data_IF_637750191412
#
_entry.id   IF_637750191412
#
_cell.length_a   1.000
_cell.length_b   1.000
_cell.length_c   1.000
_cell.angle_alpha   90.00
_cell.angle_beta   90.00
_cell.angle_gamma   90.00
#
_symmetry.space_group_name_H-M   'P 1'
#
loop_
_entity.id
_entity.type
_entity.pdbx_description
1 polymer ?
#
# COMPACT_ATOMS: atom_id res chain seq x y z
N UNK A 1 -7.62 -6.47 -24.20
CA UNK A 1 -7.60 -5.56 -23.01
C UNK A 1 -5.90 -5.40 -22.83
N UNK A 2 -5.42 -3.92 -22.13
CA UNK A 2 -4.46 -4.45 -21.66
C UNK A 2 -3.93 -4.76 -20.26
N UNK A 3 -4.09 -6.18 -20.08
CA UNK A 3 -3.99 -6.71 -18.72
C UNK A 3 -2.93 -7.80 -18.65
N UNK A 4 -2.35 -8.22 -17.93
CA UNK A 4 -1.20 -9.53 -17.93
C UNK A 4 -1.83 -10.91 -18.16
N UNK A 5 -3.09 -11.18 -18.47
CA UNK A 5 -3.90 -12.26 -19.30
C UNK A 5 -3.49 -12.41 -20.60
N UNK A 6 -4.09 -11.04 -21.57
CA UNK A 6 -4.13 -10.66 -22.27
C UNK A 6 -2.82 -10.30 -23.37
N UNK A 7 -1.45 -9.62 -22.59
CA UNK A 7 -0.03 -9.64 -22.77
C UNK A 7 0.45 -9.85 -22.06
N UNK A 8 1.94 -10.25 -22.34
CA UNK A 8 3.17 -10.61 -21.26
C UNK A 8 3.08 -11.75 -20.93
N UNK A 9 2.77 -11.99 -19.66
CA UNK A 9 2.81 -13.10 -18.73
C UNK A 9 1.83 -14.16 -19.16
N UNK A 10 0.97 -13.62 -19.40
CA UNK A 10 -0.31 -14.54 -19.98
C UNK A 10 -0.74 -15.45 -18.84
N UNK A 11 -1.26 -14.71 -17.61
CA UNK A 11 -1.13 -15.04 -16.26
C UNK A 11 -2.00 -14.55 -15.69
N UNK A 12 -3.13 -14.63 -14.74
CA UNK A 12 -3.34 -13.80 -13.50
C UNK A 12 -2.37 -13.51 -12.46
N UNK A 13 -1.98 -12.75 -12.59
CA UNK A 13 -0.66 -12.72 -11.61
C UNK A 13 -1.26 -11.59 -10.17
N UNK A 14 -2.75 -11.14 -10.38
CA UNK A 14 -3.41 -11.20 -8.78
C UNK A 14 -3.87 -12.16 -8.32
N UNK A 15 -4.47 -12.98 -8.89
CA UNK A 15 -5.29 -14.21 -8.04
C UNK A 15 -3.81 -15.31 -7.82
N UNK A 16 -3.58 -15.53 -8.75
CA UNK A 16 -1.92 -16.19 -8.54
C UNK A 16 -1.63 -16.36 -6.91
N UNK A 17 -0.93 -14.81 -6.70
CA UNK A 17 -0.59 -14.47 -5.38
C UNK A 17 -1.24 -14.39 -4.59
N UNK A 18 -2.85 -14.17 -4.92
CA UNK A 18 -3.64 -14.26 -3.80
C UNK A 18 -4.13 -15.63 -3.26
N UNK A 19 -4.06 -16.17 -4.11
CA UNK A 19 -4.06 -17.79 -4.12
C UNK A 19 -3.24 -18.60 -3.18
N UNK A 20 -1.38 -18.27 -3.17
CA UNK A 20 -0.38 -18.63 -2.72
C UNK A 20 -0.28 -17.90 -1.38
N UNK A 21 -0.90 -16.95 -0.96
CA UNK A 21 -1.14 -16.51 0.60
C UNK A 21 -2.51 -16.77 1.40
N UNK A 22 -3.67 -17.67 0.55
CA UNK A 22 -4.64 -18.36 1.45
C UNK A 22 -4.22 -19.31 2.41
N UNK A 23 -4.95 -19.24 3.55
CA UNK A 23 -4.62 -19.79 4.82
C UNK A 23 -3.25 -19.92 5.38
N UNK A 24 -2.73 -18.61 4.88
CA UNK A 24 -1.03 -18.52 5.55
C UNK A 24 -1.49 -17.42 6.50
N UNK A 25 -0.63 -16.98 7.10
CA UNK A 25 -1.06 -15.89 8.57
C UNK A 25 -0.77 -14.11 7.43
N UNK A 26 -0.57 -14.64 6.02
CA UNK A 26 -0.50 -13.04 5.82
C UNK A 26 -1.75 -12.64 5.13
N UNK A 27 -2.07 -11.39 5.13
CA UNK A 27 -3.49 -10.97 5.17
C UNK A 27 -3.13 -10.35 3.74
N UNK A 28 -3.75 -10.54 2.36
CA UNK A 28 -3.73 -10.17 1.39
C UNK A 28 -4.44 -8.49 1.15
N UNK A 29 -3.75 -8.07 0.36
CA UNK A 29 -4.20 -6.47 -0.13
C UNK A 29 -4.12 -6.06 -1.24
N UNK A 30 -4.50 -5.37 -2.21
CA UNK A 30 -4.56 -4.53 -3.66
C UNK A 30 -4.01 -3.21 -3.61
N UNK A 31 -3.31 -2.87 -4.10
CA UNK A 31 -3.38 -1.69 -4.33
C UNK A 31 -3.67 -0.90 -6.02
N UNK A 32 -4.61 0.18 -5.69
CA UNK A 32 -5.05 0.54 -7.25
C UNK A 32 -4.77 1.83 -7.53
N UNK A 33 -4.40 2.21 -8.34
CA UNK A 33 -3.55 3.69 -9.15
C UNK A 33 -5.23 3.85 -9.80
N UNK A 34 -6.09 5.32 -8.79
CA UNK A 34 -7.39 6.20 -9.53
C UNK A 34 -6.43 6.46 -10.98
N UNK A 35 -5.19 7.53 -10.80
CA UNK A 35 -4.97 8.11 -11.94
C UNK A 35 -4.26 7.27 -12.90
N UNK A 36 -4.33 7.53 -14.08
CA UNK A 36 -4.41 6.75 -15.58
C UNK A 36 -3.82 7.60 -16.62
N UNK A 37 -2.69 7.27 -17.23
CA UNK A 37 -1.91 8.12 -17.67
C UNK A 37 -2.83 8.22 -19.68
N UNK A 38 -3.45 7.20 -19.87
CA UNK A 38 -3.24 7.37 -21.27
C UNK A 38 -4.77 6.48 -21.38
N UNK A 39 -5.59 6.32 -20.67
CA UNK A 39 -7.14 5.83 -20.61
C UNK A 39 -7.81 7.14 -21.44
N UNK A 40 -8.37 6.93 -22.86
CA UNK A 40 -9.01 7.86 -23.32
C UNK A 40 -10.81 8.21 -22.62
N UNK A 41 -10.65 7.81 -21.56
CA UNK A 41 -11.79 8.04 -20.92
C UNK A 41 -11.44 9.05 -20.05
N UNK A 42 -10.09 8.85 -18.94
CA UNK A 42 -9.39 10.09 -18.24
C UNK A 42 -9.20 10.99 -18.76
N UNK A 43 -8.24 10.90 -19.69
CA UNK A 43 -7.80 12.19 -20.34
C UNK A 43 -8.83 13.22 -20.90
N UNK A 44 -10.29 12.02 -21.34
CA UNK A 44 -11.33 13.16 -22.31
C UNK A 44 -12.09 13.50 -21.05
N UNK A 45 -12.39 13.45 -19.56
CA UNK A 45 -12.90 13.72 -18.63
C UNK A 45 -12.54 14.94 -17.89
N UNK A 46 -10.44 15.34 -18.29
CA UNK A 46 -10.43 16.96 -17.85
C UNK A 46 -10.50 17.56 -19.26
N UNK A 47 -10.76 17.42 -20.46
CA UNK A 47 -11.19 18.04 -21.74
C UNK A 47 -12.42 18.72 -21.59
N UNK A 48 -13.47 17.75 -21.36
CA UNK A 48 -14.86 17.39 -21.45
C UNK A 48 -15.31 17.75 -20.39
N UNK A 49 -14.87 17.99 -19.13
CA UNK A 49 -15.87 18.16 -17.97
C UNK A 49 -16.79 17.09 -17.80
N UNK A 50 -16.22 15.56 -17.86
CA UNK A 50 -16.95 14.61 -17.52
C UNK A 50 -16.56 13.93 -16.50
N UNK A 51 -17.34 12.51 -16.05
CA UNK A 51 -16.98 11.62 -15.08
C UNK A 51 -16.65 10.13 -15.04
N UNK A 52 -16.57 9.93 -16.70
CA UNK A 52 -16.92 8.87 -17.39
C UNK A 52 -15.83 7.32 -16.61
N UNK A 53 -14.35 8.46 -16.79
CA UNK A 53 -14.05 7.29 -16.41
C UNK A 53 -13.68 6.72 -15.01
N UNK A 54 -14.30 7.33 -13.70
CA UNK A 54 -14.82 6.38 -12.69
C UNK A 54 -16.20 5.99 -12.86
N UNK A 55 -16.56 6.12 -13.78
CA UNK A 55 -18.47 5.47 -13.81
C UNK A 55 -17.68 3.99 -14.56
N UNK A 56 -17.34 3.89 -15.65
CA UNK A 56 -16.87 3.34 -16.59
C UNK A 56 -15.47 2.51 -17.08
N UNK A 57 -14.79 2.61 -16.18
CA UNK A 57 -13.32 1.99 -15.21
C UNK A 57 -13.16 1.91 -14.14
N UNK A 58 -12.31 2.70 -13.08
CA UNK A 58 -11.89 2.48 -12.14
C UNK A 58 -12.68 2.14 -10.85
N UNK A 59 -14.20 2.48 -11.03
CA UNK A 59 -14.69 1.84 -10.21
C UNK A 59 -15.42 0.27 -10.28
N UNK A 60 -15.80 0.25 -11.52
CA UNK A 60 -16.18 -1.19 -12.40
C UNK A 60 -14.95 -2.13 -11.61
N UNK A 61 -13.78 -2.00 -11.87
CA UNK A 61 -12.13 -2.18 -11.98
C UNK A 61 -12.00 -2.71 -10.59
N UNK A 62 -12.19 -1.42 -9.82
CA UNK A 62 -11.91 -1.63 -8.08
C UNK A 62 -12.78 -2.84 -7.81
N UNK A 63 -13.90 -2.65 -7.92
CA UNK A 63 -15.47 -3.63 -7.58
C UNK A 63 -15.05 -5.05 -8.21
N UNK A 64 -14.25 -5.15 -9.78
CA UNK A 64 -14.37 -6.86 -10.13
C UNK A 64 -13.18 -7.34 -9.25
N UNK A 65 -11.93 -6.82 -8.83
CA UNK A 65 -10.65 -6.75 -7.75
C UNK A 65 -11.75 -7.44 -6.33
N UNK A 66 -11.98 -6.43 -6.11
CA UNK A 66 -12.49 -6.78 -4.58
C UNK A 66 -13.71 -8.13 -4.86
N UNK A 67 -14.68 -8.31 -5.73
CA UNK A 67 -15.44 -9.69 -6.11
C UNK A 67 -14.50 -10.79 -6.19
N UNK A 68 -13.68 -10.61 -7.22
CA UNK A 68 -12.78 -11.97 -7.59
C UNK A 68 -11.78 -12.27 -6.70
N UNK A 69 -10.77 -11.34 -5.62
CA UNK A 69 -9.47 -11.96 -5.19
C UNK A 69 -10.16 -11.21 -3.58
N UNK A 70 -11.16 -10.63 -3.28
CA UNK A 70 -11.53 -10.85 -1.32
C UNK A 70 -10.63 -10.43 -0.74
N UNK A 71 -9.99 -9.25 -1.65
CA UNK A 71 -8.45 -8.53 -0.49
C UNK A 71 -8.99 -8.10 0.92
N UNK A 72 -8.11 -7.86 2.16
CA UNK A 72 -8.60 -7.71 3.14
C UNK A 72 -8.00 -5.92 3.60
N UNK A 73 -7.45 -5.54 2.12
CA UNK A 73 -6.45 -3.83 1.83
C UNK A 73 -7.08 -3.68 0.85
N UNK A 74 -7.69 -2.38 0.47
CA UNK A 74 -7.40 -1.64 -0.74
C UNK A 74 -7.01 -0.46 -0.43
N UNK A 75 -5.87 -0.22 -1.20
CA UNK A 75 -4.78 0.76 -0.63
C UNK A 75 -4.87 1.84 -2.39
N UNK A 76 -6.18 2.77 -2.18
CA UNK A 76 -5.62 4.11 -3.26
C UNK A 76 -4.35 4.37 -3.88
N UNK A 77 -4.19 5.32 -4.51
CA UNK A 77 -3.47 6.22 -4.66
C UNK A 77 -3.93 6.81 -5.89
N UNK A 78 -2.67 7.68 -6.50
CA UNK A 78 -3.41 8.63 -7.82
C UNK A 78 -4.29 9.58 -7.66
N UNK A 79 -4.59 10.24 -6.89
CA UNK A 79 -5.73 10.60 -6.11
C UNK A 79 -6.08 12.11 -6.15
N UNK A 80 -4.54 12.39 -6.68
CA UNK A 80 -4.26 14.18 -6.08
C UNK A 80 -5.02 14.99 -6.85
N UNK A 81 -5.26 14.81 -7.92
CA UNK A 81 -5.83 15.67 -9.37
C UNK A 81 -7.05 15.90 -9.61
N UNK A 82 -7.84 15.12 -8.64
CA UNK A 82 -9.39 15.06 -8.56
C UNK A 82 -9.81 14.69 -7.41
N UNK A 83 -11.24 15.67 -6.84
CA UNK A 83 -11.89 15.20 -5.83
C UNK A 83 -12.58 13.67 -5.49
N UNK A 84 -12.26 13.50 -4.57
CA UNK A 84 -13.13 12.56 -3.50
C UNK A 84 -14.86 12.08 -4.47
N UNK A 85 -15.29 13.17 -4.88
CA UNK A 85 -16.71 13.14 -5.58
C UNK A 85 -16.68 12.74 -7.20
N UNK A 86 -15.50 13.54 -7.76
CA UNK A 86 -15.06 13.09 -9.35
C UNK A 86 -14.60 11.60 -9.23
N UNK A 87 -13.89 11.04 -8.38
CA UNK A 87 -13.39 9.52 -8.37
C UNK A 87 -14.48 8.75 -7.78
N UNK A 88 -16.08 8.96 -7.32
CA UNK A 88 -16.84 8.47 -6.76
C UNK A 88 -16.04 7.70 -5.32
N UNK A 89 -15.57 7.87 -5.04
CA UNK A 89 -15.11 7.34 -3.43
C UNK A 89 -15.81 6.78 -2.35
N UNK A 90 -16.95 8.01 -2.19
CA UNK A 90 -17.45 7.71 -1.25
C UNK A 90 -18.73 6.56 -1.48
N UNK A 91 -19.57 6.62 -2.62
CA UNK A 91 -20.32 5.90 -2.98
C UNK A 91 -19.20 4.08 -3.33
N UNK A 92 -18.04 4.14 -3.63
CA UNK A 92 -17.15 3.13 -3.61
C UNK A 92 -17.01 2.41 -2.10
N UNK A 93 -16.05 3.23 -1.20
CA UNK A 93 -16.30 3.01 -0.21
C UNK A 93 -17.20 2.76 0.95
N UNK A 94 -18.77 3.18 0.65
CA UNK A 94 -19.91 2.75 0.93
C UNK A 94 -20.34 1.51 0.64
N UNK A 95 -20.47 0.92 -1.22
CA UNK A 95 -20.78 -0.34 -1.42
C UNK A 95 -19.68 -1.68 -0.36
N UNK A 96 -18.36 -0.85 -0.44
CA UNK A 96 -17.74 -1.80 -0.02
C UNK A 96 -17.82 -2.47 1.45
N UNK A 97 -18.28 -0.98 2.33
CA UNK A 97 -18.23 -1.61 3.84
C UNK A 97 -19.98 -2.02 3.77
N UNK A 98 -20.84 -1.35 2.98
CA UNK A 98 -22.24 -2.53 3.14
C UNK A 98 -22.27 -4.14 2.70
N UNK A 99 -22.01 -3.97 1.51
CA UNK A 99 -23.00 -4.80 0.11
C UNK A 99 -21.55 -6.00 -0.03
N UNK A 100 -20.54 -5.24 0.33
CA UNK A 100 -19.16 -5.99 -0.87
C UNK A 100 -19.16 -7.75 0.24
N UNK A 101 -18.23 -8.62 -0.68
CA UNK A 101 -18.01 -10.17 0.02
C UNK A 101 -17.18 -9.54 1.32
N UNK A 102 -16.15 -8.17 1.51
CA UNK A 102 -14.76 -8.54 2.32
C UNK A 102 -15.15 -7.26 3.38
N UNK A 103 -16.82 -7.21 3.16
CA UNK A 103 -17.34 -5.76 4.40
C UNK A 103 -16.83 -5.97 5.53
N UNK A 104 -16.78 -7.26 6.36
CA UNK A 104 -16.48 -7.40 7.79
C UNK A 104 -15.04 -7.38 7.89
N UNK A 105 -14.39 -7.52 7.00
CA UNK A 105 -12.80 -7.44 7.36
C UNK A 105 -11.98 -6.37 6.55
N UNK A 106 -12.26 -5.58 5.50
CA UNK A 106 -11.97 -4.57 4.39
C UNK A 106 -11.20 -4.02 5.16
N UNK A 107 -9.80 -3.06 4.94
CA UNK A 107 -9.46 -1.34 5.36
C UNK A 107 -9.35 -0.95 4.44
N UNK A 108 -9.34 0.32 4.31
CA UNK A 108 -8.67 1.42 3.22
C UNK A 108 -7.75 2.33 3.86
N UNK A 109 -6.82 3.06 3.17
CA UNK A 109 -5.61 3.78 3.44
C UNK A 109 -6.64 5.24 3.00
N UNK A 110 -6.23 6.12 3.08
CA UNK A 110 -6.60 8.14 3.37
C UNK A 110 -6.65 8.58 1.75
N UNK A 111 -6.04 7.86 0.92
CA UNK A 111 -5.82 8.48 -0.30
C UNK A 111 -6.81 8.54 -1.60
N UNK A 112 -7.98 8.93 -1.26
CA UNK A 112 -9.47 9.00 -1.60
C UNK A 112 -10.46 9.91 -2.28
N UNK A 113 -8.54 11.03 -2.91
CA UNK A 113 -9.38 12.36 -2.95
C UNK A 113 -8.63 13.46 -2.84
N UNK A 114 -8.42 14.57 -3.57
CA UNK A 114 -7.50 15.80 -3.37
C UNK A 114 -8.21 16.31 -2.50
N UNK A 115 -6.73 16.63 -0.55
CA UNK A 115 -7.43 16.47 0.34
C UNK A 115 -7.95 15.50 1.27
N UNK A 116 -7.78 14.20 1.10
CA UNK A 116 -8.51 13.22 1.56
C UNK A 116 -7.57 12.64 2.77
N UNK A 117 -6.34 12.67 1.87
CA UNK A 117 -4.99 12.18 3.00
C UNK A 117 -4.88 12.87 4.09
N UNK A 118 -4.48 12.33 5.28
CA UNK A 118 -4.34 12.68 6.36
C UNK A 118 -6.01 13.06 7.37
N UNK A 119 -6.88 12.82 6.82
CA UNK A 119 -8.32 13.50 7.74
C UNK A 119 -9.67 12.02 7.50
N UNK A 120 -9.43 11.00 5.96
CA UNK A 120 -10.31 10.22 6.19
C UNK A 120 -9.66 9.00 5.09
N UNK A 121 -9.99 7.84 6.59
CA UNK A 121 -9.24 6.76 6.08
C UNK A 121 -9.78 5.36 6.93
N UNK A 122 -9.75 4.00 7.26
CA UNK A 122 -9.53 3.01 7.69
C UNK A 122 -7.85 3.28 8.75
N UNK A 123 -7.27 3.94 8.10
CA UNK A 123 -6.12 4.41 8.17
C UNK A 123 -5.06 5.60 7.50
N UNK A 124 -4.29 6.13 7.95
CA UNK A 124 -3.71 7.06 7.68
C UNK A 124 -2.18 6.63 7.25
N UNK A 125 -2.09 7.70 5.91
CA UNK A 125 -0.67 7.34 5.21
C UNK A 125 0.16 9.14 5.20
N UNK A 126 -1.04 10.03 5.20
CA UNK A 126 -0.21 11.59 5.03
C UNK A 126 1.26 11.93 4.25
N UNK A 127 2.02 10.65 3.94
CA UNK A 127 2.72 10.94 3.00
C UNK A 127 3.71 9.73 2.54
N UNK A 128 3.90 9.95 1.32
CA UNK A 128 5.07 8.36 1.10
C UNK A 128 6.73 8.71 2.20
N UNK A 129 7.10 7.85 2.94
CA UNK A 129 8.29 7.66 3.80
C UNK A 129 7.92 8.21 5.48
N UNK A 130 6.71 8.92 5.01
CA UNK A 130 6.00 9.57 6.67
C UNK A 130 6.82 8.89 7.85
N UNK A 131 7.18 9.89 9.08
CA UNK A 131 8.07 9.83 10.41
C UNK A 131 7.53 10.87 10.78
N UNK A 132 6.46 10.71 12.05
CA UNK A 132 5.67 11.61 12.74
C UNK A 132 6.63 12.18 13.50
N UNK A 133 7.30 11.62 13.64
CA UNK A 133 8.61 11.83 14.90
C UNK A 133 7.62 12.01 16.26
N UNK A 134 6.34 11.67 16.49
CA UNK A 134 5.49 11.49 17.69
C UNK A 134 4.45 10.91 17.71
N UNK A 135 4.04 10.44 18.92
CA UNK A 135 2.72 9.43 18.67
C UNK A 135 1.29 9.82 18.44
N UNK A 136 0.99 9.70 17.10
CA UNK A 136 -0.54 9.62 16.46
C UNK A 136 -1.33 9.00 17.21
N UNK A 137 -2.27 9.39 17.17
CA UNK A 137 -3.88 8.72 18.04
C UNK A 137 -4.75 7.78 17.39
N UNK A 138 -4.58 8.59 16.14
CA UNK A 138 -5.13 7.27 14.51
C UNK A 138 -3.99 6.34 14.12
N UNK A 139 -4.17 5.13 14.14
CA UNK A 139 -3.83 4.27 12.83
C UNK A 139 -2.93 5.09 11.39
N UNK A 140 -1.99 4.72 11.82
CA UNK A 140 -1.45 5.33 10.32
C UNK A 140 -0.85 3.65 9.84
N UNK A 141 -0.11 4.60 8.43
CA UNK A 141 0.96 3.27 8.13
C UNK A 141 1.84 4.31 7.12
N UNK A 142 3.38 3.72 7.55
CA UNK A 142 4.62 4.64 6.75
C UNK A 142 5.06 3.48 5.59
N UNK A 143 4.36 4.04 4.48
CA UNK A 143 4.59 3.45 2.90
C UNK A 143 6.05 3.74 2.95
N UNK A 144 7.17 2.92 2.85
CA UNK A 144 8.25 3.17 2.04
C UNK A 144 9.19 2.14 0.93
N UNK A 145 10.60 2.58 0.64
CA UNK A 145 10.75 1.35 -0.27
C UNK A 145 12.18 1.09 -0.20
N UNK A 146 12.35 -0.19 -0.20
CA UNK A 146 14.02 -1.12 0.17
C UNK A 146 14.82 -0.32 -0.51
N UNK A 147 14.78 0.68 -1.78
CA UNK A 147 15.34 0.67 -2.71
C UNK A 147 15.67 2.53 -2.42
N UNK A 148 16.24 3.39 -2.06
CA UNK A 148 16.17 4.77 -1.82
C UNK A 148 15.65 5.25 -2.38
N UNK A 149 15.53 4.89 -3.82
CA UNK A 149 15.23 5.79 -5.26
C UNK A 149 14.17 5.69 -6.05
N UNK A 150 13.40 4.33 -5.30
CA UNK A 150 12.35 3.76 -6.48
C UNK A 150 11.38 2.86 -6.08
N UNK A 151 10.04 3.04 -6.03
CA UNK A 151 9.15 1.91 -5.72
C UNK A 151 9.29 0.73 -6.81
N UNK A 152 9.75 0.84 -8.53
CA UNK A 152 9.64 -0.09 -8.86
C UNK A 152 11.18 -0.49 -9.32
N UNK A 153 11.30 -1.80 -10.53
CA UNK A 153 13.07 -2.39 -10.24
C UNK A 153 13.77 -1.45 -10.90
N UNK A 154 15.00 -0.64 -10.54
CA UNK A 154 15.67 -0.33 -10.77
C UNK A 154 17.15 -1.21 -11.34
N UNK A 155 17.44 -1.50 -12.64
CA UNK A 155 18.61 -2.29 -12.78
C UNK A 155 20.01 -1.34 -12.95
N UNK A 156 20.45 -0.67 -12.22
CA UNK A 156 21.38 -0.08 -12.20
C UNK A 156 21.75 0.59 -10.70
N UNK A 157 20.54 0.06 -10.12
CA UNK A 157 20.91 0.05 -8.56
C UNK A 157 22.37 -0.07 -7.77
N UNK A 158 22.83 0.41 -7.10
CA UNK A 158 24.03 0.12 -6.51
C UNK A 158 23.98 -0.27 -5.27
N UNK A 159 24.07 -1.18 -4.57
CA UNK A 159 24.16 -1.74 -2.77
C UNK A 159 23.94 -0.19 -2.09
N UNK A 160 24.53 0.67 -2.07
CA UNK A 160 24.55 1.57 -1.29
C UNK A 160 23.60 2.18 -1.39
N UNK A 161 22.71 1.79 -2.06
CA UNK A 161 21.44 2.77 -2.23
C UNK A 161 20.36 2.20 -1.96
N UNK A 162 20.75 0.71 -1.73
CA UNK A 162 19.58 -0.23 -0.89
C UNK A 162 19.68 -0.07 0.90
N UNK A 163 18.44 0.35 1.58
CA UNK A 163 18.50 0.34 2.84
C UNK A 163 19.21 -1.05 3.66
N UNK A 164 20.31 -0.77 4.47
CA UNK A 164 20.55 -2.22 5.20
C UNK A 164 19.68 -2.76 6.41
N UNK A 165 19.81 -3.29 6.81
CA UNK A 165 18.76 -4.36 7.78
C UNK A 165 18.82 -3.33 8.78
N UNK A 166 19.65 -2.72 9.03
CA UNK A 166 19.42 -1.39 10.38
C UNK A 166 18.78 -0.68 10.42
N UNK A 167 19.06 0.25 9.57
CA UNK A 167 17.68 1.08 8.45
C UNK A 167 16.74 0.87 8.41
N UNK A 168 16.10 -0.55 8.00
CA UNK A 168 15.07 -1.12 8.13
C UNK A 168 14.38 -1.24 9.67
N UNK A 169 15.20 -1.70 10.06
CA UNK A 169 14.68 -2.19 11.60
C UNK A 169 14.74 -0.71 12.13
N UNK A 170 15.51 0.11 12.48
CA UNK A 170 15.27 1.71 12.64
C UNK A 170 13.94 2.07 12.34
N UNK A 171 13.29 2.04 11.23
CA UNK A 171 12.21 2.93 10.77
C UNK A 171 10.92 1.80 11.27
N UNK A 172 10.95 0.18 11.30
CA UNK A 172 9.98 -0.40 11.95
C UNK A 172 9.91 0.38 13.61
N UNK A 173 10.98 -0.15 14.23
CA UNK A 173 11.04 0.69 15.49
C UNK A 173 10.28 1.82 15.77
N UNK A 174 10.78 2.63 15.12
CA UNK A 174 9.89 4.53 15.33
C UNK A 174 8.64 4.15 14.91
N UNK A 175 8.28 3.39 13.70
CA UNK A 175 7.02 3.45 13.39
C UNK A 175 5.65 2.51 14.10
N UNK A 176 6.38 1.50 15.05
CA UNK A 176 5.45 1.43 16.04
C UNK A 176 5.02 1.86 16.86
N UNK A 177 6.78 2.20 17.93
CA UNK A 177 6.62 3.53 19.21
C UNK A 177 5.79 4.69 18.50
N UNK A 178 5.16 4.60 17.41
CA UNK A 178 4.40 5.63 17.10
C UNK A 178 2.90 5.43 16.44
N UNK A 179 2.57 4.23 17.23
CA UNK A 179 1.19 3.40 16.67
C UNK A 179 1.34 3.30 15.03
N UNK A 180 2.10 3.10 14.46
CA UNK A 180 1.95 2.88 12.64
C UNK A 180 2.27 1.37 12.56
N UNK A 181 2.02 1.33 11.35
CA UNK A 181 2.61 0.11 10.39
C UNK A 181 3.40 0.28 9.48
N UNK A 182 4.20 -0.34 9.09
CA UNK A 182 5.35 0.11 8.06
C UNK A 182 5.22 -1.06 7.27
N UNK A 183 5.04 -0.43 6.15
CA UNK A 183 4.60 -0.68 4.54
C UNK A 183 5.91 -0.90 4.03
N UNK A 184 7.09 -2.02 4.13
CA UNK A 184 7.98 -1.81 3.00
C UNK A 184 8.18 -2.59 1.63
N UNK A 185 8.23 -1.76 0.57
CA UNK A 185 7.96 -1.93 -0.93
C UNK A 185 9.52 -2.43 -1.11
N UNK A 186 9.11 -3.57 -2.01
CA UNK A 186 9.94 -3.98 -3.30
C UNK A 186 10.03 -4.30 -4.28
N UNK A 187 10.84 -4.08 -5.36
CA UNK A 187 10.36 -4.10 -7.09
C UNK A 187 11.51 -5.04 -7.27
N UNK A 188 10.34 -6.04 -7.92
CA UNK A 188 10.59 -7.50 -8.52
C UNK A 188 11.13 -7.24 -9.92
N UNK A 189 12.19 -8.31 -9.82
CA UNK A 189 12.50 -8.00 -11.92
C UNK A 189 11.43 -8.06 -13.00
N UNK A 190 11.55 -7.32 -14.00
CA UNK A 190 10.65 -8.30 -15.50
C UNK A 190 10.57 -9.66 -15.08
N UNK A 191 11.11 -10.55 -14.64
CA UNK A 191 11.51 -12.23 -14.83
C UNK A 191 10.60 -12.86 -13.44
N UNK A 192 9.96 -11.69 -12.50
CA UNK A 192 9.42 -12.02 -11.29
C UNK A 192 10.34 -12.67 -10.25
N UNK A 193 11.76 -12.19 -10.19
CA UNK A 193 12.56 -12.28 -9.20
C UNK A 193 12.79 -11.12 -8.46
N UNK A 194 12.86 -11.38 -7.00
CA UNK A 194 13.12 -10.63 -6.23
C UNK A 194 14.56 -10.44 -6.43
N UNK A 195 15.18 -9.24 -6.33
CA UNK A 195 16.57 -8.94 -6.51
C UNK A 195 17.61 -9.63 -5.10
N UNK A 196 18.92 -10.44 -5.59
CA UNK A 196 19.19 -10.85 -4.13
C UNK A 196 19.30 -9.88 -3.35
N UNK A 197 19.87 -8.73 -3.35
CA UNK A 197 20.10 -7.69 -2.00
C UNK A 197 18.90 -7.41 -1.51
N UNK A 198 17.40 -7.43 -1.56
CA UNK A 198 16.56 -7.12 -1.07
C UNK A 198 15.91 -8.72 -0.68
N UNK A 199 16.56 -9.91 -0.92
CA UNK A 199 16.45 -11.01 -0.54
C UNK A 199 17.38 -11.31 0.95
N UNK A 200 18.62 -10.71 0.96
CA UNK A 200 19.05 -10.59 1.52
C UNK A 200 19.01 -9.77 2.97
N UNK A 201 18.40 -8.10 2.81
CA UNK A 201 17.64 -8.01 3.61
C UNK A 201 16.37 -8.08 4.24
N UNK A 202 15.55 -8.48 3.44
CA UNK A 202 14.35 -9.31 3.85
C UNK A 202 14.50 -10.24 5.13
N UNK A 203 15.46 -11.21 4.61
CA UNK A 203 16.06 -12.59 5.33
C UNK A 203 16.76 -11.50 6.64
N UNK A 204 17.33 -11.29 6.53
CA UNK A 204 18.15 -10.09 8.08
C UNK A 204 16.66 -9.89 9.02
N UNK A 205 16.23 -8.78 8.26
CA UNK A 205 14.84 -7.84 8.82
C UNK A 205 14.28 -8.88 9.78
N UNK A 206 13.72 -10.31 9.07
CA UNK A 206 12.81 -11.45 9.51
C UNK A 206 13.60 -12.64 10.35
N UNK A 207 14.48 -12.16 10.39
CA UNK A 207 15.52 -12.80 11.51
C UNK A 207 15.15 -11.98 12.82
N UNK A 208 15.32 -10.77 12.47
CA UNK A 208 15.51 -9.81 14.02
C UNK A 208 13.83 -9.69 14.22
N UNK A 209 13.20 -9.72 13.97
CA UNK A 209 11.65 -9.81 14.17
C UNK A 209 11.47 -10.53 14.74
N UNK A 210 11.62 -12.20 13.89
CA UNK A 210 11.41 -13.66 14.82
C UNK A 210 12.28 -13.35 15.97
N UNK A 211 12.65 -12.92 16.38
CA UNK A 211 13.76 -12.98 17.36
C UNK A 211 13.05 -11.43 18.94
N UNK A 212 12.52 -11.01 17.78
CA UNK A 212 11.83 -9.50 18.89
C UNK A 212 10.28 -9.73 18.83
N UNK A 213 9.83 -10.76 18.45
CA UNK A 213 8.34 -10.61 18.01
C UNK A 213 7.16 -9.70 18.97
N UNK A 214 7.60 -10.58 20.20
CA UNK A 214 6.28 -10.21 21.12
C UNK A 214 6.54 -8.21 21.69
N UNK A 215 7.82 -8.14 21.07
CA UNK A 215 7.79 -6.61 21.07
C UNK A 215 7.43 -5.62 19.80
N UNK A 216 6.90 -6.54 18.85
CA UNK A 216 6.80 -5.95 17.74
C UNK A 216 4.91 -6.66 17.54
N UNK A 217 4.58 -7.53 17.21
CA UNK A 217 2.89 -7.69 17.20
C UNK A 217 1.81 -7.41 18.19
N UNK A 218 0.77 -7.24 17.90
CA UNK A 218 -0.37 -6.98 18.97
C UNK A 218 0.43 -6.10 19.86
N UNK A 219 1.15 -5.25 19.81
CA UNK A 219 1.81 -3.85 20.69
C UNK A 219 0.74 -2.95 20.73
N UNK A 220 0.95 -2.14 21.60
CA UNK A 220 0.31 -0.93 21.52
C UNK A 220 1.13 0.41 22.22
N UNK A 221 1.25 1.24 21.60
CA UNK A 221 1.92 2.49 21.95
C UNK A 221 2.17 2.89 23.50
N UNK A 222 3.06 3.22 23.88
CA UNK A 222 3.43 3.04 25.56
C UNK A 222 3.44 5.11 26.00
N UNK A 223 2.95 5.52 26.46
CA UNK A 223 2.80 7.17 26.57
C UNK A 223 4.06 8.14 26.70
N UNK A 224 5.12 7.45 26.35
CA UNK A 224 6.70 7.88 26.01
C UNK A 224 6.98 7.04 24.84
N UNK A 225 7.26 8.09 23.60
CA UNK A 225 8.26 7.46 22.76
C UNK A 225 9.82 7.46 22.44
N UNK A 226 10.18 7.98 23.25
CA UNK A 226 11.63 8.20 23.83
C UNK A 226 11.81 8.14 25.58
N UNK A 227 13.27 7.67 25.94
CA UNK A 227 13.24 7.59 26.72
C UNK A 227 13.59 9.12 27.12
N UNK A 228 13.66 9.21 28.45
CA UNK A 228 13.96 10.16 29.09
C UNK A 228 15.94 10.62 28.72
N UNK A 229 15.96 12.02 27.95
CA UNK A 229 17.23 12.09 27.64
C UNK A 229 18.30 12.07 29.36
N UNK A 230 19.18 11.00 28.80
CA UNK A 230 20.47 10.67 29.34
C UNK A 230 20.38 9.69 30.68
N UNK A 231 20.96 8.68 30.65
CA UNK A 231 21.80 8.05 31.72
C UNK A 231 23.42 8.50 31.34
#
# INVERSE_FOLDING_TARGET
>A
MWNSVDVGPHRDIVGELSKAFKGSAVHFGVYFSQYEWFNRYYVGDTVNNSTKYPELVSYPQMAELVNEYMPEIIWSDGDWDKSDAYWRSKEFIAWLYNDSPVKDTVVVNDRWGAGIMGHHGGFLTYMDHYDPGHLLPRKWESCTTLDKYSWGNRRNMRSTEVLSASEVIDLLVRTIACNGNLLLNIGPTNHGMIPAIFEDRLSEVGQWVRRNSEAIFDTYPWMYQNDSDKI
#
